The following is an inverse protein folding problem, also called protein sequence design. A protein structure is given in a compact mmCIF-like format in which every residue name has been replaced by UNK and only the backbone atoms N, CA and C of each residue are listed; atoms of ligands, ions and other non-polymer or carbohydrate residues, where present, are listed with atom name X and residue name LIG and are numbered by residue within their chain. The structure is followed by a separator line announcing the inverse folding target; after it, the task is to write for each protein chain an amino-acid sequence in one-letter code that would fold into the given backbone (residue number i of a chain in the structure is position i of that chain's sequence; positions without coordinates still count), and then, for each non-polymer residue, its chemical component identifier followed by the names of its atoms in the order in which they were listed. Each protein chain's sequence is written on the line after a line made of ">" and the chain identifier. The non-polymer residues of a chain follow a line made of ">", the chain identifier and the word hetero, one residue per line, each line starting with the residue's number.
data_IF_466102847613
#
_entry.id   IF_466102847613
#
_cell.length_a   1.000
_cell.length_b   1.000
_cell.length_c   1.000
_cell.angle_alpha   90.00
_cell.angle_beta   90.00
_cell.angle_gamma   90.00
#
_symmetry.space_group_name_H-M   'P 1'
#
loop_
_entity.id
_entity.type
_entity.pdbx_description
1 polymer ?
#
# COMPACT_ATOMS: atom_id res chain seq x y z
N UNK A 1 -15.48 -2.79 9.35
CA UNK A 1 -14.30 -3.07 9.26
C UNK A 1 -13.32 -2.50 10.25
N UNK A 2 -12.86 -3.53 11.01
CA UNK A 2 -11.58 -3.21 12.19
C UNK A 2 -10.22 -3.36 11.41
N UNK A 3 -9.76 -2.50 11.02
CA UNK A 3 -8.42 -2.28 10.94
C UNK A 3 -7.20 -2.03 12.06
N UNK A 4 -7.05 -2.27 12.83
CA UNK A 4 -6.49 -2.38 13.89
C UNK A 4 -5.66 -3.13 14.03
N UNK A 5 -4.51 -3.51 13.89
CA UNK A 5 -3.41 -4.99 14.19
C UNK A 5 -3.90 -5.56 12.69
N UNK A 6 -3.87 -4.95 11.35
CA UNK A 6 -4.35 -5.42 10.16
C UNK A 6 -3.24 -5.22 9.12
N UNK A 7 -2.65 -6.12 8.11
CA UNK A 7 -1.92 -5.65 7.01
C UNK A 7 -2.39 -5.11 5.87
N UNK A 8 -2.38 -4.18 5.79
CA UNK A 8 -2.94 -3.35 4.60
C UNK A 8 -2.15 -3.38 3.37
N UNK A 9 -2.84 -3.31 2.27
CA UNK A 9 -2.22 -2.70 0.81
C UNK A 9 -3.15 -1.52 0.20
N UNK A 10 -2.42 -0.58 -0.18
CA UNK A 10 -3.16 0.19 -0.89
C UNK A 10 -2.37 0.45 -2.14
N UNK A 11 -2.87 0.56 -3.55
CA UNK A 11 -2.50 1.27 -4.80
C UNK A 11 -2.69 2.24 -5.11
N UNK A 12 -2.27 3.23 -5.86
CA UNK A 12 -1.98 4.53 -6.22
C UNK A 12 -2.08 5.52 -5.17
N UNK A 13 -1.03 5.16 -4.20
CA UNK A 13 -1.34 5.72 -2.64
C UNK A 13 0.10 6.78 -3.36
N UNK A 14 0.55 7.27 -4.05
CA UNK A 14 1.46 8.65 -3.91
C UNK A 14 0.83 9.78 -3.98
N UNK A 15 -0.98 9.90 -4.49
CA UNK A 15 -1.75 11.04 -4.54
C UNK A 15 -3.10 11.12 -4.25
N UNK A 16 -4.26 11.57 -4.79
CA UNK A 16 -5.14 11.69 -4.90
C UNK A 16 -6.08 11.09 -3.68
N UNK A 17 -7.25 10.13 -4.42
CA UNK A 17 -8.29 9.35 -3.13
C UNK A 17 -6.97 8.44 -2.61
N UNK A 18 -6.20 7.31 -3.25
CA UNK A 18 -5.25 6.46 -2.21
C UNK A 18 -4.15 7.05 -1.20
N UNK A 19 -3.69 8.56 -1.77
CA UNK A 19 -2.80 9.22 -0.34
C UNK A 19 -3.86 9.66 0.91
N UNK A 20 -5.08 9.98 0.71
CA UNK A 20 -6.10 10.23 1.83
C UNK A 20 -6.39 9.12 2.16
N UNK A 21 -6.85 8.18 1.70
CA UNK A 21 -7.05 6.80 2.13
C UNK A 21 -5.82 6.32 3.54
N UNK A 22 -4.73 6.11 2.76
CA UNK A 22 -3.69 5.83 3.29
C UNK A 22 -3.15 7.11 4.58
N UNK A 23 -3.64 8.11 4.86
CA UNK A 23 -3.56 8.78 5.58
C UNK A 23 -4.48 8.68 6.56
N UNK A 24 -5.91 8.24 6.07
CA UNK A 24 -7.11 8.05 7.22
C UNK A 24 -6.35 6.37 7.74
N UNK A 25 -5.94 5.70 7.09
CA UNK A 25 -6.74 3.97 7.77
C UNK A 25 -4.98 4.11 8.62
N UNK A 26 -3.75 4.95 8.24
CA UNK A 26 -2.89 4.80 9.29
C UNK A 26 -3.39 5.37 10.70
N UNK A 27 -4.44 6.36 10.97
CA UNK A 27 -4.76 6.42 12.19
C UNK A 27 -5.34 5.73 13.10
N UNK A 28 -5.71 4.33 12.26
CA UNK A 28 -6.59 3.20 12.85
C UNK A 28 -5.87 2.42 13.51
N UNK A 29 -4.37 2.66 13.57
CA UNK A 29 -3.04 1.60 13.81
C UNK A 29 -3.01 0.25 13.34
N UNK A 30 -2.95 -0.11 11.98
CA UNK A 30 -2.69 -1.27 10.85
C UNK A 30 -1.40 -1.94 11.56
N UNK A 31 -1.66 -2.91 11.30
CA UNK A 31 -0.11 -3.70 11.87
C UNK A 31 1.19 -3.51 10.76
N UNK A 32 0.72 -3.37 9.60
CA UNK A 32 1.47 -3.05 8.61
C UNK A 32 0.55 -2.11 7.72
N UNK A 33 1.17 -1.47 6.70
CA UNK A 33 0.61 -0.76 5.61
C UNK A 33 2.06 -0.78 4.70
N UNK A 34 1.40 -0.92 3.57
CA UNK A 34 2.14 -0.89 2.23
C UNK A 34 1.45 -0.25 0.72
N UNK A 35 2.44 0.95 0.78
CA UNK A 35 1.65 2.00 -0.41
C UNK A 35 2.51 1.51 -1.43
N UNK A 36 1.44 1.49 -2.61
CA UNK A 36 2.39 0.75 -3.98
C UNK A 36 1.61 2.07 -5.17
N UNK A 37 2.60 2.77 -6.05
CA UNK A 37 2.14 3.32 -6.90
C UNK A 37 3.20 3.37 -8.53
N UNK A 38 3.15 3.81 -9.38
CA UNK A 38 3.77 3.70 -10.50
C UNK A 38 4.42 5.28 -10.29
N UNK A 39 4.49 6.04 -9.44
CA UNK A 39 5.10 6.92 -9.18
C UNK A 39 6.12 7.28 -8.20
N UNK A 40 7.46 7.53 -8.31
CA UNK A 40 8.04 7.07 -7.19
C UNK A 40 7.80 8.26 -6.25
N UNK A 41 6.87 9.15 -6.35
CA UNK A 41 6.72 9.84 -4.96
C UNK A 41 5.92 9.16 -3.79
N UNK A 42 5.62 7.97 -4.42
CA UNK A 42 5.04 7.04 -3.00
C UNK A 42 6.04 6.80 -2.18
N UNK A 43 7.34 6.84 -2.31
CA UNK A 43 8.38 6.66 -1.08
C UNK A 43 8.64 7.72 -0.51
N UNK A 44 8.03 8.94 -0.65
CA UNK A 44 7.90 10.00 0.12
C UNK A 44 6.61 10.41 1.31
N UNK A 45 5.79 9.60 0.44
CA UNK A 45 4.16 9.52 0.92
C UNK A 45 4.47 8.27 2.26
N UNK A 46 5.13 7.19 1.82
CA UNK A 46 4.87 5.76 2.97
C UNK A 46 6.27 6.55 4.27
N UNK A 47 7.44 7.08 3.71
CA UNK A 47 8.14 7.49 4.73
C UNK A 47 7.70 8.67 5.67
N UNK A 48 6.85 9.48 5.09
CA UNK A 48 5.87 10.32 6.17
C UNK A 48 5.23 9.59 7.03
N UNK A 49 4.59 7.96 6.57
CA UNK A 49 4.09 7.55 7.64
C UNK A 49 4.43 6.40 8.38
N UNK A 50 5.74 6.66 7.65
CA UNK A 50 6.45 5.38 8.89
C UNK A 50 5.93 3.64 7.85
N UNK A 51 5.55 4.14 6.82
CA UNK A 51 5.02 3.18 5.73
C UNK A 51 6.11 2.22 4.68
N UNK A 52 5.67 1.14 4.42
CA UNK A 52 6.75 0.62 3.29
C UNK A 52 6.00 0.55 1.85
N UNK A 53 6.86 1.19 1.02
CA UNK A 53 6.36 1.38 -0.35
C UNK A 53 6.89 0.75 -1.20
N UNK A 54 6.32 0.36 -2.45
CA UNK A 54 7.19 -0.37 -3.98
C UNK A 54 6.41 0.71 -4.98
N UNK A 55 7.57 0.63 -5.99
CA UNK A 55 6.77 1.69 -7.09
C UNK A 55 7.23 0.41 -8.27
N UNK A 56 5.57 -0.34 -8.28
CA UNK A 56 5.77 -0.79 -9.73
C UNK A 56 3.94 -0.50 -10.40
N UNK A 57 4.30 -0.45 -11.80
CA UNK A 57 3.21 -0.50 -12.65
C UNK A 57 2.06 -1.68 -12.35
N UNK A 58 0.97 -1.62 -11.65
CA UNK A 58 0.24 -2.64 -11.19
C UNK A 58 -0.39 -3.02 -12.17
N UNK A 59 -0.43 -2.80 -14.02
CA UNK A 59 -0.57 -3.28 -15.10
C UNK A 59 0.33 -4.57 -15.50
N UNK A 60 1.66 -4.38 -14.98
CA UNK A 60 2.42 -5.41 -15.26
C UNK A 60 2.33 -6.61 -14.26
N UNK A 61 1.66 -7.54 -14.54
CA UNK A 61 1.28 -8.49 -13.82
C UNK A 61 2.46 -9.47 -13.33
N UNK A 62 3.42 -9.74 -13.62
CA UNK A 62 5.25 -10.16 -12.99
C UNK A 62 5.24 -9.29 -12.44
N UNK A 63 5.67 -8.01 -12.61
CA UNK A 63 6.34 -7.17 -11.43
C UNK A 63 5.46 -6.93 -10.32
N UNK A 64 4.11 -6.77 -10.69
CA UNK A 64 3.29 -6.73 -9.36
C UNK A 64 3.00 -7.94 -8.56
N UNK A 65 2.68 -9.26 -9.27
CA UNK A 65 2.73 -10.59 -8.33
C UNK A 65 4.11 -10.69 -7.53
N UNK A 66 5.27 -9.76 -7.87
CA UNK A 66 6.51 -9.92 -7.22
C UNK A 66 6.17 -9.02 -5.87
N UNK A 67 5.87 -7.82 -5.77
CA UNK A 67 5.63 -7.02 -5.15
C UNK A 67 4.60 -7.45 -4.08
N UNK A 68 3.68 -8.62 -4.70
CA UNK A 68 2.75 -8.91 -3.67
C UNK A 68 3.39 -10.07 -2.68
N UNK A 69 4.26 -10.87 -3.62
CA UNK A 69 5.01 -12.03 -2.58
C UNK A 69 5.63 -11.27 -1.60
N UNK A 70 6.43 -10.41 -2.18
CA UNK A 70 7.26 -9.36 -1.03
C UNK A 70 6.54 -9.03 0.04
N UNK A 71 5.64 -8.64 -0.01
CA UNK A 71 4.83 -8.03 1.21
C UNK A 71 4.25 -9.38 2.20
N UNK A 72 3.41 -10.31 1.47
CA UNK A 72 3.17 -11.57 2.03
C UNK A 72 4.66 -11.74 2.50
N UNK A 73 5.64 -11.94 1.89
CA UNK A 73 6.87 -12.71 3.16
C UNK A 73 7.36 -11.91 4.16
N UNK A 74 7.36 -10.49 3.86
CA UNK A 74 7.18 -9.90 4.76
C UNK A 74 6.06 -9.45 5.96
N UNK A 75 5.06 -10.01 6.20
CA UNK A 75 3.92 -9.41 6.46
C UNK A 75 2.96 -10.90 7.03
N UNK A 76 3.19 -11.90 6.49
CA UNK A 76 2.50 -12.99 6.76
C UNK A 76 1.46 -12.99 5.69
N UNK A 77 0.96 -11.83 5.85
CA UNK A 77 -0.90 -11.79 5.07
C UNK A 77 -1.11 -10.42 4.02
N UNK A 78 -2.41 -10.70 3.63
CA UNK A 78 -2.49 -8.77 3.11
C UNK A 78 -4.04 -9.08 3.99
N UNK A 79 -4.48 -8.58 4.62
CA UNK A 79 -5.68 -8.31 5.50
C UNK A 79 -6.68 -7.33 4.56
N UNK A 80 -6.25 -7.11 4.08
CA UNK A 80 -7.34 -5.68 3.33
C UNK A 80 -6.53 -4.95 1.92
N UNK A 81 -7.17 -5.57 1.33
CA UNK A 81 -6.25 -4.46 -0.30
C UNK A 81 -7.35 -3.27 -0.93
N UNK A 82 -6.57 -2.19 -0.95
CA UNK A 82 -7.51 -1.27 -1.65
C UNK A 82 -7.18 -0.82 -3.11
N UNK A 83 -7.87 -1.08 -4.06
CA UNK A 83 -6.85 -0.56 -5.25
C UNK A 83 -7.65 0.50 -5.96
N UNK A 84 -6.87 1.57 -6.21
CA UNK A 84 -7.05 3.04 -6.72
C UNK A 84 -6.52 3.05 -8.07
N UNK A 85 -5.66 2.07 -8.19
CA UNK A 85 -4.61 2.81 -9.10
C UNK A 85 -5.39 2.21 -10.51
N UNK A 86 -5.79 3.63 -11.22
CA UNK A 86 -6.43 3.34 -12.39
C UNK A 86 -7.83 3.92 -12.73
N UNK A 87 -8.18 4.28 -11.37
CA UNK A 87 -9.28 5.02 -11.35
C UNK A 87 -9.25 6.66 -11.93
#
# INVERSE_FOLDING_TARGET
>A
MNIHNKNIVITGAANGIGHALAKRIIQESPKSISLIDISSSVNEVARSMNADSYVVDVANENDFQSVLNSIIDKNNSIDLFCSNAGI
#
